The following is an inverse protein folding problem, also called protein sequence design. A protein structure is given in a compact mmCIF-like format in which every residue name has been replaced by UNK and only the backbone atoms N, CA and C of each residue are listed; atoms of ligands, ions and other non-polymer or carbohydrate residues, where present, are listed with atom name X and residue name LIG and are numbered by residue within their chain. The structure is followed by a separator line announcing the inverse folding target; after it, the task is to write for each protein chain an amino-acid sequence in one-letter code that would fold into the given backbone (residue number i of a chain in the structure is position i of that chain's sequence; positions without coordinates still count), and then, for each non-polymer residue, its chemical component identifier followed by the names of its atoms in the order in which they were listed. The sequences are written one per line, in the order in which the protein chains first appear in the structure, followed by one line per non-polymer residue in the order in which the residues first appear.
data_IF_420605117243
#
_entry.id   IF_420605117243
#
_cell.length_a   1.000
_cell.length_b   1.000
_cell.length_c   1.000
_cell.angle_alpha   90.00
_cell.angle_beta   90.00
_cell.angle_gamma   90.00
#
_symmetry.space_group_name_H-M   'P 1'
#
loop_
_entity.id
_entity.type
_entity.pdbx_description
1 polymer ?
#
# COMPACT_ATOMS: atom_id res chain seq x y z
N UNK A 1 1.63 21.51 -14.43
CA UNK A 1 2.00 20.53 -13.68
C UNK A 1 2.98 21.04 -12.32
N UNK A 2 2.87 21.31 -10.74
CA UNK A 2 3.71 22.05 -9.99
C UNK A 2 5.37 21.36 -9.81
N UNK A 3 5.91 22.22 -10.25
CA UNK A 3 7.54 22.31 -10.14
C UNK A 3 8.17 21.05 -9.60
N UNK A 4 7.65 21.15 -8.35
CA UNK A 4 8.41 19.85 -7.48
C UNK A 4 7.37 18.14 -7.72
N UNK A 5 6.49 18.24 -8.33
CA UNK A 5 6.22 17.42 -9.11
C UNK A 5 6.50 16.82 -10.12
N UNK A 6 7.10 17.79 -10.81
CA UNK A 6 7.83 17.56 -12.50
C UNK A 6 8.88 17.21 -12.34
N UNK A 7 9.30 17.36 -10.97
CA UNK A 7 10.81 16.92 -10.86
C UNK A 7 11.18 15.65 -10.76
N UNK A 8 10.49 15.25 -9.62
CA UNK A 8 10.20 13.77 -9.44
C UNK A 8 9.93 12.57 -10.68
N UNK A 9 8.99 13.19 -11.27
CA UNK A 9 8.42 12.83 -12.85
C UNK A 9 9.51 12.92 -13.64
N UNK A 10 10.02 13.54 -13.67
CA UNK A 10 11.38 13.64 -14.62
C UNK A 10 12.66 12.58 -14.16
N UNK A 11 12.88 12.53 -12.41
CA UNK A 11 13.36 11.75 -11.95
C UNK A 11 13.07 10.04 -11.99
N UNK A 12 12.09 9.87 -12.56
CA UNK A 12 11.64 8.07 -12.33
C UNK A 12 12.46 7.65 -13.95
N UNK A 13 12.51 8.80 -14.77
CA UNK A 13 14.03 8.24 -15.89
C UNK A 13 13.16 6.91 -16.61
N UNK A 14 12.11 6.77 -16.74
CA UNK A 14 11.61 5.44 -16.97
C UNK A 14 11.78 5.81 -19.42
N UNK A 15 12.16 4.58 -19.97
CA UNK A 15 12.21 4.36 -21.12
C UNK A 15 11.09 4.48 -21.89
N UNK A 16 10.30 5.73 -22.15
CA UNK A 16 9.13 6.17 -22.28
C UNK A 16 9.04 6.97 -24.14
N UNK A 17 8.67 6.47 -25.02
CA UNK A 17 8.93 7.36 -26.09
C UNK A 17 7.63 8.40 -25.90
N UNK A 18 7.95 9.91 -26.53
CA UNK A 18 7.28 11.07 -26.20
C UNK A 18 5.93 10.46 -26.28
N UNK A 19 5.16 9.79 -26.91
CA UNK A 19 3.82 9.22 -26.76
C UNK A 19 3.30 8.81 -25.33
N UNK A 20 4.02 7.56 -25.31
CA UNK A 20 3.89 7.28 -23.78
C UNK A 20 4.08 8.42 -23.06
N UNK A 21 5.12 9.24 -22.69
CA UNK A 21 5.56 10.23 -21.41
C UNK A 21 4.13 10.86 -21.44
N UNK A 22 3.42 11.66 -22.55
CA UNK A 22 2.61 12.42 -22.20
C UNK A 22 1.33 11.72 -21.54
N UNK A 23 1.46 10.21 -22.38
CA UNK A 23 0.40 10.05 -22.02
C UNK A 23 0.23 9.15 -20.23
N UNK A 24 1.52 8.62 -19.66
CA UNK A 24 2.57 8.79 -18.41
C UNK A 24 1.71 10.10 -17.87
N UNK A 25 2.27 11.47 -18.03
CA UNK A 25 1.67 12.37 -17.44
C UNK A 25 0.30 12.69 -16.94
N UNK A 26 -0.27 12.54 -18.10
CA UNK A 26 -2.06 12.51 -17.93
C UNK A 26 -2.73 11.97 -17.33
N UNK A 27 -1.76 10.22 -17.13
CA UNK A 27 -2.75 9.35 -16.08
C UNK A 27 -2.41 9.78 -14.43
N UNK A 28 -1.13 10.02 -14.19
CA UNK A 28 -0.16 10.60 -13.13
C UNK A 28 -1.45 11.94 -12.49
N UNK A 29 -1.13 12.98 -13.34
CA UNK A 29 -2.46 14.12 -13.26
C UNK A 29 -3.85 13.76 -12.94
N UNK A 30 -4.75 12.69 -13.99
CA UNK A 30 -5.34 12.53 -13.92
C UNK A 30 -6.24 12.18 -12.60
N UNK A 31 -5.26 11.10 -11.86
CA UNK A 31 -5.26 10.14 -10.94
C UNK A 31 -5.56 11.08 -9.77
N UNK A 32 -4.71 12.30 -9.37
CA UNK A 32 -4.25 13.24 -8.86
C UNK A 32 -5.96 14.35 -8.59
N UNK A 33 -5.95 14.95 -9.82
CA UNK A 33 -6.96 15.46 -9.66
C UNK A 33 -8.44 15.34 -10.04
N UNK A 34 -8.88 14.09 -10.33
CA UNK A 34 -10.11 13.44 -10.73
C UNK A 34 -11.31 13.84 -9.58
N UNK A 35 -11.79 14.50 -9.84
CA UNK A 35 -12.86 14.06 -8.54
C UNK A 35 -13.96 13.25 -8.64
N UNK A 36 -14.20 12.46 -9.83
CA UNK A 36 -15.39 11.27 -10.09
C UNK A 36 -14.28 10.08 -9.60
N UNK A 37 -15.41 9.10 -10.41
CA UNK A 37 -15.16 8.13 -10.55
C UNK A 37 -13.78 8.18 -11.41
N UNK A 38 -12.83 7.48 -10.70
CA UNK A 38 -11.26 7.21 -11.95
C UNK A 38 -11.27 6.50 -12.83
N UNK A 39 -12.32 6.37 -13.77
CA UNK A 39 -12.42 5.63 -14.78
C UNK A 39 -11.10 6.72 -16.30
N UNK A 40 -10.46 5.63 -17.19
CA UNK A 40 -9.93 6.20 -18.05
C UNK A 40 -10.61 7.58 -18.80
N UNK A 41 -11.50 7.89 -18.89
CA UNK A 41 -12.68 8.55 -19.65
C UNK A 41 -12.45 10.25 -18.53
N UNK A 42 -12.73 9.93 -17.37
CA UNK A 42 -12.69 10.79 -16.18
C UNK A 42 -11.71 11.03 -16.02
N UNK A 43 -9.88 10.57 -15.84
CA UNK A 43 -8.51 10.98 -15.94
C UNK A 43 -8.49 12.11 -17.18
N UNK A 44 -8.67 10.90 -18.15
CA UNK A 44 -8.45 12.12 -19.68
C UNK A 44 -9.07 13.26 -19.21
N UNK A 45 -10.58 13.72 -18.74
CA UNK A 45 -11.37 14.62 -18.96
C UNK A 45 -10.47 15.99 -18.09
N UNK A 46 -10.24 15.25 -16.94
CA UNK A 46 -9.65 16.24 -15.50
C UNK A 46 -8.58 16.83 -16.15
N UNK A 47 -7.63 16.60 -17.27
CA UNK A 47 -6.56 16.72 -17.36
C UNK A 47 -6.92 17.86 -18.88
N UNK A 48 -6.10 19.06 -18.51
CA UNK A 48 -6.19 20.21 -19.63
C UNK A 48 -5.07 19.33 -20.65
N UNK A 49 -5.85 19.46 -21.49
CA UNK A 49 -5.08 19.21 -23.40
C UNK A 49 -4.43 17.74 -23.35
N UNK A 50 -5.32 16.59 -22.56
CA UNK A 50 -4.81 15.52 -22.52
C UNK A 50 -5.11 14.83 -23.61
N UNK A 51 -5.70 14.86 -24.52
CA UNK A 51 -6.28 14.12 -25.67
C UNK A 51 -7.01 13.32 -25.63
N UNK A 52 -7.26 12.12 -26.42
CA UNK A 52 -8.42 11.21 -26.64
C UNK A 52 -8.49 10.04 -25.40
N UNK A 53 -9.16 10.10 -24.77
CA UNK A 53 -9.34 8.48 -23.64
C UNK A 53 -9.14 7.46 -24.48
N UNK A 54 -9.12 7.11 -25.48
CA UNK A 54 -8.79 5.97 -26.01
C UNK A 54 -7.41 5.91 -25.91
N UNK A 55 -6.24 6.81 -26.23
CA UNK A 55 -4.90 6.84 -26.18
C UNK A 55 -4.64 6.45 -25.08
N UNK A 56 -5.21 7.11 -23.90
CA UNK A 56 -4.90 6.44 -22.29
C UNK A 56 -5.14 4.92 -22.18
N UNK A 57 -6.44 4.42 -22.39
CA UNK A 57 -6.67 3.22 -22.78
C UNK A 57 -5.23 2.39 -23.66
N UNK A 58 -5.01 2.83 -25.08
CA UNK A 58 -3.95 2.05 -26.06
C UNK A 58 -2.78 2.25 -25.05
N UNK A 59 -2.25 3.51 -24.38
CA UNK A 59 -1.20 3.34 -23.12
C UNK A 59 -1.67 2.21 -22.24
N UNK A 60 -1.73 2.01 -21.09
CA UNK A 60 -2.20 1.23 -20.35
C UNK A 60 -2.11 -0.16 -20.57
N UNK A 61 -2.96 -0.16 -21.77
CA UNK A 61 -3.69 -1.67 -22.32
C UNK A 61 -2.71 -2.62 -23.49
N UNK A 62 -2.12 -1.92 -24.27
CA UNK A 62 -1.58 -2.32 -25.20
C UNK A 62 0.05 -2.02 -25.58
N UNK A 63 0.41 -0.50 -25.32
CA UNK A 63 1.58 -0.23 -25.98
C UNK A 63 2.99 -0.51 -24.66
N UNK A 64 3.83 -0.82 -25.41
CA UNK A 64 4.96 -2.06 -25.34
C UNK A 64 5.78 -0.74 -24.18
N UNK A 65 5.36 -0.89 -22.92
CA UNK A 65 6.28 -0.41 -21.15
C UNK A 65 6.15 -1.44 -20.54
N UNK A 66 7.82 -1.56 -20.25
CA UNK A 66 7.67 -1.89 -19.08
C UNK A 66 7.31 -1.68 -17.27
N UNK A 67 5.71 -2.96 -16.98
CA UNK A 67 5.64 -2.63 -15.48
C UNK A 67 6.67 -2.50 -14.49
N UNK A 68 7.77 -3.71 -15.12
CA UNK A 68 8.40 -4.27 -13.62
C UNK A 68 10.12 -2.76 -13.98
N UNK A 69 10.19 -2.68 -15.09
CA UNK A 69 10.89 -0.87 -15.13
C UNK A 69 10.43 -0.13 -14.37
N UNK A 70 9.25 0.46 -14.79
CA UNK A 70 8.43 1.34 -13.48
C UNK A 70 8.73 1.38 -12.04
N UNK A 71 8.52 -0.10 -11.76
CA UNK A 71 8.51 -0.27 -10.29
C UNK A 71 9.69 -0.17 -9.77
N UNK A 72 10.56 -0.81 -10.58
CA UNK A 72 12.24 -0.72 -9.96
C UNK A 72 12.61 1.02 -9.79
N UNK A 73 12.21 1.75 -10.86
CA UNK A 73 12.82 3.14 -10.46
C UNK A 73 12.57 3.82 -9.94
N UNK A 74 10.73 3.57 -9.53
CA UNK A 74 9.71 4.12 -8.20
C UNK A 74 10.06 3.92 -7.24
N UNK A 75 10.90 2.59 -6.58
CA UNK A 75 11.85 2.11 -5.37
C UNK A 75 12.75 2.84 -5.33
N UNK A 76 13.85 2.81 -6.69
CA UNK A 76 14.93 3.62 -6.63
C UNK A 76 15.22 4.86 -6.27
N UNK A 77 14.26 5.39 -6.79
CA UNK A 77 13.60 7.10 -6.35
C UNK A 77 13.24 7.40 -5.34
N UNK A 78 12.28 6.71 -4.69
CA UNK A 78 12.87 6.45 -3.09
C UNK A 78 13.80 6.26 -2.32
N UNK A 79 14.43 5.78 -2.67
CA UNK A 79 15.89 5.56 -2.18
C UNK A 79 16.83 6.29 -2.26
N UNK A 80 17.11 6.53 -3.76
CA UNK A 80 18.00 8.28 -4.03
C UNK A 80 17.24 9.46 -2.95
N UNK A 81 15.72 9.30 -2.65
CA UNK A 81 15.43 11.05 -2.26
C UNK A 81 15.64 10.45 -0.66
N UNK A 82 15.77 9.74 -0.02
CA UNK A 82 15.48 9.13 1.56
C UNK A 82 17.05 9.93 2.22
N UNK A 83 16.99 10.16 3.32
CA UNK A 83 18.25 11.20 4.15
C UNK A 83 18.74 9.46 4.51
N UNK A 84 20.43 9.57 4.57
CA UNK A 84 20.90 8.52 5.36
C UNK A 84 20.53 8.37 6.61
N UNK A 85 20.41 7.32 7.44
CA UNK A 85 19.79 6.46 8.37
C UNK A 85 20.76 6.27 9.51
N UNK A 86 20.85 6.16 11.06
CA UNK A 86 21.69 6.16 12.02
C UNK A 86 21.46 4.80 11.62
N UNK A 87 22.65 3.80 11.81
CA UNK A 87 22.71 2.44 11.88
C UNK A 87 22.22 2.09 13.02
N UNK A 88 21.27 0.99 12.54
CA UNK A 88 20.18 0.28 13.50
C UNK A 88 18.49 0.77 13.33
N UNK A 89 18.60 1.88 12.84
CA UNK A 89 17.43 2.62 12.55
C UNK A 89 16.66 1.56 12.08
N UNK A 90 15.15 1.64 12.75
CA UNK A 90 14.36 0.21 12.49
C UNK A 90 13.68 0.64 11.00
N UNK A 91 13.57 -0.38 10.20
CA UNK A 91 12.65 -0.31 9.03
C UNK A 91 11.48 -1.05 8.92
N UNK A 92 10.52 -0.63 8.81
CA UNK A 92 9.41 -1.84 8.75
C UNK A 92 8.70 -1.86 7.59
N UNK A 93 8.76 -3.27 7.01
CA UNK A 93 7.98 -3.87 6.09
C UNK A 93 6.47 -4.50 6.36
N UNK A 94 5.71 -3.57 5.99
CA UNK A 94 4.53 -4.12 6.03
C UNK A 94 3.58 -4.88 5.11
N UNK A 95 3.10 -6.27 5.15
CA UNK A 95 2.70 -7.18 4.34
C UNK A 95 0.89 -7.05 4.53
N UNK A 96 0.51 -6.81 3.90
CA UNK A 96 -1.61 -6.71 3.61
C UNK A 96 -1.93 -7.57 2.15
N UNK A 97 -2.86 -7.81 2.65
CA UNK A 97 -3.94 -7.95 0.92
C UNK A 97 -4.86 -6.64 0.69
N UNK A 98 -5.85 -6.68 -0.08
CA UNK A 98 -6.92 -5.73 -0.21
C UNK A 98 -7.63 -6.20 -1.58
N UNK A 99 -8.90 -6.19 -1.62
CA UNK A 99 -9.90 -6.27 -2.60
C UNK A 99 -10.21 -5.19 -3.08
N UNK A 100 -10.03 -5.27 -4.18
CA UNK A 100 -10.67 -4.42 -5.15
C UNK A 100 -12.30 -5.00 -5.77
N UNK A 101 -13.08 -4.37 -4.76
CA UNK A 101 -14.39 -5.10 -5.53
C UNK A 101 -15.00 -4.22 -6.72
N UNK A 102 -15.79 -5.60 -7.71
CA UNK A 102 -16.41 -5.19 -8.99
C UNK A 102 -17.54 -5.68 -8.79
N UNK A 103 -18.19 -5.14 -9.81
CA UNK A 103 -20.09 -5.21 -10.29
C UNK A 103 -19.65 -6.15 -11.65
N UNK A 104 -18.84 -5.53 -12.45
CA UNK A 104 -18.12 -5.99 -14.36
C UNK A 104 -18.47 -7.95 -13.96
N UNK A 105 -18.76 -8.73 -14.16
CA UNK A 105 -18.48 -9.93 -14.46
C UNK A 105 -17.66 -10.80 -15.45
N UNK A 106 -17.24 -9.67 -16.60
CA UNK A 106 -16.32 -10.07 -17.50
C UNK A 106 -14.98 -9.90 -17.46
N UNK A 107 -14.39 -9.29 -16.28
CA UNK A 107 -12.86 -8.44 -16.05
C UNK A 107 -12.08 -10.23 -15.86
N UNK A 108 -11.23 -10.47 -16.71
CA UNK A 108 -10.32 -11.18 -16.43
C UNK A 108 -9.67 -11.01 -15.03
N UNK A 109 -9.41 -12.42 -13.88
CA UNK A 109 -9.00 -13.13 -13.14
C UNK A 109 -9.97 -12.26 -12.19
N UNK A 110 -11.22 -11.90 -12.25
CA UNK A 110 -12.16 -11.84 -10.86
C UNK A 110 -12.88 -12.43 -10.50
N UNK A 111 -12.88 -12.87 -8.79
CA UNK A 111 -13.30 -13.75 -8.50
C UNK A 111 -13.94 -13.19 -7.25
N UNK A 112 -14.77 -14.34 -5.97
CA UNK A 112 -15.01 -14.30 -5.04
C UNK A 112 -14.53 -14.46 -4.26
N UNK A 113 -13.91 -13.53 -3.31
CA UNK A 113 -13.24 -13.44 -1.78
C UNK A 113 -13.94 -13.24 -0.86
N UNK A 114 -13.50 -13.80 0.30
CA UNK A 114 -13.89 -13.65 1.49
C UNK A 114 -13.70 -12.06 1.81
N UNK A 115 -14.75 -10.94 2.15
CA UNK A 115 -14.75 -9.69 2.80
C UNK A 115 -13.76 -9.50 4.05
N UNK A 116 -13.18 -8.91 4.64
CA UNK A 116 -12.73 -8.26 5.44
C UNK A 116 -13.38 -8.60 7.37
N UNK A 117 -15.00 -8.81 6.89
CA UNK A 117 -15.57 -8.66 7.85
C UNK A 117 -15.65 -10.69 8.36
N UNK A 118 -15.19 -11.26 7.41
CA UNK A 118 -15.11 -12.67 7.10
C UNK A 118 -16.55 -13.19 7.30
N UNK A 119 -17.81 -12.63 6.91
CA UNK A 119 -19.23 -12.91 6.92
C UNK A 119 -19.44 -12.69 5.37
N UNK A 120 -19.22 -11.85 4.74
CA UNK A 120 -19.70 -11.29 3.05
C UNK A 120 -18.39 -11.54 2.40
N UNK A 121 -19.29 -11.95 0.81
CA UNK A 121 -18.28 -12.39 -0.12
C UNK A 121 -18.01 -11.30 -1.22
N UNK A 122 -17.12 -10.91 -1.26
CA UNK A 122 -16.88 -9.77 -2.24
C UNK A 122 -16.47 -10.13 -3.65
N UNK A 123 -16.97 -9.73 -4.86
CA UNK A 123 -16.84 -10.35 -6.16
C UNK A 123 -15.96 -9.32 -6.24
N UNK A 124 -14.50 -9.41 -6.86
CA UNK A 124 -13.74 -8.57 -7.45
C UNK A 124 -12.09 -8.98 -7.85
N UNK A 125 -11.36 -7.98 -7.57
CA UNK A 125 -9.79 -8.47 -7.52
C UNK A 125 -9.04 -8.40 -6.26
N UNK A 126 -8.40 -9.68 -5.78
CA UNK A 126 -7.39 -9.01 -4.20
C UNK A 126 -6.56 -9.12 -5.00
N UNK A 127 -4.92 -8.25 -4.30
CA UNK A 127 -4.16 -7.99 -4.48
C UNK A 127 -3.24 -7.98 -3.06
N UNK A 128 -1.77 -8.49 -3.56
CA UNK A 128 -0.93 -8.59 -1.85
C UNK A 128 -0.01 -7.73 -1.92
N UNK A 129 0.02 -6.66 -0.83
CA UNK A 129 1.06 -5.62 -1.15
C UNK A 129 2.29 -5.33 0.22
N UNK A 130 2.89 -4.76 -0.01
CA UNK A 130 3.94 -4.63 0.36
C UNK A 130 4.32 -2.60 1.22
N UNK A 131 4.63 -2.21 1.65
CA UNK A 131 4.99 -0.95 2.33
C UNK A 131 5.61 -1.11 3.38
N UNK A 132 6.68 0.06 2.90
CA UNK A 132 7.95 0.42 3.90
C UNK A 132 7.21 1.44 4.79
N UNK A 133 7.64 1.57 5.63
CA UNK A 133 7.53 2.71 6.69
C UNK A 133 9.19 2.75 8.06
N UNK A 134 10.05 4.09 7.76
CA UNK A 134 10.33 4.25 8.09
C UNK A 134 10.80 6.24 8.98
N UNK A 135 10.59 5.81 10.08
CA UNK A 135 10.17 7.40 10.98
C UNK A 135 9.17 7.61 10.84
N UNK A 136 8.83 8.66 10.06
CA UNK A 136 7.09 9.28 9.61
C UNK A 136 7.40 9.14 8.18
N UNK A 137 7.91 8.59 7.31
CA UNK A 137 8.15 8.47 5.87
C UNK A 137 7.78 7.40 5.76
N UNK A 138 6.57 6.80 4.35
CA UNK A 138 6.17 5.22 4.37
C UNK A 138 5.77 5.53 2.94
N UNK A 139 5.78 4.49 2.17
CA UNK A 139 6.22 4.00 0.34
C UNK A 139 5.76 3.02 0.26
N UNK A 140 4.49 2.74 -0.27
CA UNK A 140 4.69 1.32 -0.99
C UNK A 140 5.61 1.16 -1.70
N UNK A 141 6.01 -0.11 -1.74
CA UNK A 141 7.14 -0.87 -2.41
C UNK A 141 6.58 -2.15 -3.61
N UNK A 142 6.09 -2.86 -3.13
CA UNK A 142 5.61 -3.77 -4.55
C UNK A 142 3.72 -4.27 -4.28
N UNK A 143 3.33 -4.91 -5.19
CA UNK A 143 2.13 -5.16 -5.33
C UNK A 143 2.29 -6.42 -6.49
N UNK A 144 1.59 -7.56 -5.70
CA UNK A 144 1.21 -8.99 -6.43
C UNK A 144 -0.02 -9.42 -6.86
N UNK A 145 -1.01 -9.56 -7.89
CA UNK A 145 -1.85 -9.93 -7.65
C UNK A 145 -2.46 -11.08 -7.27
N UNK A 146 -3.37 -11.53 -6.50
CA UNK A 146 -3.52 -13.12 -6.54
C UNK A 146 -4.62 -13.42 -7.56
N UNK A 147 -4.26 -14.56 -7.75
CA UNK A 147 -5.42 -15.01 -8.99
C UNK A 147 -5.85 -16.36 -8.57
N UNK A 148 -7.08 -16.68 -8.91
CA UNK A 148 -7.56 -18.05 -8.26
C UNK A 148 -6.81 -19.20 -8.84
N UNK A 149 -6.76 -20.29 -8.83
CA UNK A 149 -6.19 -21.45 -9.24
C UNK A 149 -6.91 -21.74 -10.46
N UNK A 150 -8.19 -21.97 -10.26
CA UNK A 150 -9.13 -22.12 -11.43
C UNK A 150 -8.56 -21.34 -12.72
N UNK A 151 -8.50 -19.93 -12.49
CA UNK A 151 -8.31 -19.05 -13.50
C UNK A 151 -6.50 -19.25 -13.94
N UNK A 152 -5.87 -19.81 -13.06
CA UNK A 152 -4.58 -19.98 -13.74
C UNK A 152 -4.47 -20.99 -14.59
N UNK A 153 -4.85 -22.37 -13.91
CA UNK A 153 -5.38 -23.51 -14.95
C UNK A 153 -5.63 -22.93 -16.37
N UNK A 154 -6.80 -22.50 -16.42
CA UNK A 154 -7.75 -22.04 -17.64
C UNK A 154 -6.35 -21.25 -18.71
N UNK A 155 -5.54 -20.38 -17.89
CA UNK A 155 -4.37 -19.33 -18.63
C UNK A 155 -3.38 -20.43 -18.72
N UNK A 156 -2.96 -21.06 -18.10
CA UNK A 156 -1.64 -21.58 -18.48
C UNK A 156 -0.66 -21.17 -17.59
N UNK A 157 -1.37 -20.44 -16.47
CA UNK A 157 -0.42 -19.21 -15.51
C UNK A 157 -0.04 -20.14 -14.02
N UNK A 158 1.13 -19.88 -13.89
CA UNK A 158 1.62 -20.56 -12.22
C UNK A 158 0.87 -19.83 -10.98
N UNK A 159 0.14 -21.12 -10.71
CA UNK A 159 -0.28 -20.07 -9.86
C UNK A 159 0.50 -20.29 -8.07
N UNK A 160 -0.10 -19.29 -7.42
CA UNK A 160 0.72 -18.80 -6.19
C UNK A 160 -0.39 -18.35 -4.97
N UNK A 161 -0.34 -18.53 -4.10
CA UNK A 161 -0.95 -18.77 -2.62
C UNK A 161 -0.84 -17.34 -2.32
N UNK A 162 -1.34 -16.43 -1.17
CA UNK A 162 -1.08 -15.39 -1.01
C UNK A 162 -0.07 -15.11 -0.18
N UNK A 163 0.58 -15.82 0.90
CA UNK A 163 1.51 -16.73 1.37
C UNK A 163 2.74 -16.47 0.44
N UNK A 164 3.00 -17.19 -0.50
CA UNK A 164 3.74 -17.37 -1.68
C UNK A 164 4.00 -15.67 -2.17
N UNK A 165 2.91 -15.27 -2.49
CA UNK A 165 3.21 -13.46 -3.21
C UNK A 165 3.73 -12.43 -1.86
N UNK A 166 3.18 -13.14 -0.40
CA UNK A 166 3.98 -12.04 0.30
C UNK A 166 5.25 -12.44 0.58
N UNK A 167 5.40 -13.97 0.53
CA UNK A 167 7.56 -14.31 0.62
C UNK A 167 8.40 -13.86 -0.35
N UNK A 168 7.41 -13.43 -1.39
CA UNK A 168 8.37 -12.90 -2.63
C UNK A 168 8.49 -11.46 -2.57
N UNK A 169 7.68 -10.67 -2.02
CA UNK A 169 7.57 -9.13 -1.92
C UNK A 169 8.30 -8.77 -1.00
N UNK A 170 8.50 -9.81 0.03
CA UNK A 170 9.59 -9.64 1.16
C UNK A 170 11.03 -10.04 0.38
N UNK A 171 11.44 -11.13 -0.23
CA UNK A 171 12.14 -11.06 -0.64
C UNK A 171 13.23 -10.31 -2.02
N UNK A 172 12.19 -9.65 -2.29
CA UNK A 172 12.26 -8.49 -3.58
C UNK A 172 12.55 -7.56 -2.80
N UNK A 173 12.55 -7.13 -1.50
CA UNK A 173 12.17 -6.01 -0.85
C UNK A 173 13.69 -5.08 -0.74
N UNK A 174 14.18 -4.27 -1.04
CA UNK A 174 15.44 -3.62 -1.08
C UNK A 174 15.47 -1.94 0.10
N UNK A 175 15.57 -2.59 1.06
CA UNK A 175 15.49 -1.96 2.45
C UNK A 175 16.75 -0.63 1.96
N UNK A 176 16.48 0.55 2.13
CA UNK A 176 17.57 1.10 2.69
C UNK A 176 18.76 1.46 3.52
N UNK A 177 20.11 1.48 3.18
CA UNK A 177 21.43 1.14 3.38
C UNK A 177 21.05 1.67 5.30
N UNK A 178 22.03 0.46 5.94
CA UNK A 178 22.27 0.65 7.42
C UNK A 178 21.24 0.34 8.32
N UNK A 179 19.96 -0.19 7.89
CA UNK A 179 18.83 -0.05 8.82
C UNK A 179 18.62 -1.33 9.00
N UNK A 180 17.79 -1.67 10.54
CA UNK A 180 17.16 -3.55 10.45
C UNK A 180 15.88 -3.21 10.17
N UNK A 181 15.40 -4.16 9.59
CA UNK A 181 13.95 -4.60 8.95
C UNK A 181 13.31 -5.43 9.50
N UNK A 182 12.23 -4.92 9.96
CA UNK A 182 11.32 -5.83 11.32
C UNK A 182 9.90 -6.09 9.74
N UNK A 183 9.65 -7.13 9.63
CA UNK A 183 8.11 -7.29 9.10
C UNK A 183 7.10 -7.68 9.46
N UNK A 184 6.07 -6.59 9.66
CA UNK A 184 5.03 -6.61 10.06
C UNK A 184 3.38 -7.47 9.22
N UNK A 185 2.97 -7.94 9.83
CA UNK A 185 1.54 -8.69 9.12
C UNK A 185 0.63 -9.19 9.94
N UNK A 186 -0.17 -9.65 9.56
CA UNK A 186 -1.60 -10.04 10.36
C UNK A 186 -1.50 -11.81 11.06
N UNK A 187 -2.20 -11.97 11.57
CA UNK A 187 -2.17 -13.40 11.68
C UNK A 187 -2.46 -14.65 10.62
N UNK A 188 -2.95 -13.98 9.58
CA UNK A 188 -3.13 -14.84 8.11
C UNK A 188 -1.79 -14.98 7.57
N UNK A 189 -1.05 -14.38 7.78
CA UNK A 189 0.28 -14.38 7.15
C UNK A 189 2.01 -15.01 7.93
N UNK A 190 1.09 -15.50 8.92
CA UNK A 190 2.26 -16.06 10.18
C UNK A 190 2.01 -17.51 10.08
N UNK A 191 2.96 -17.68 8.83
CA UNK A 191 2.97 -19.49 8.47
C UNK A 191 4.44 -19.73 8.06
N UNK A 192 4.69 -20.83 8.05
CA UNK A 192 5.97 -20.70 7.29
C UNK A 192 6.68 -20.62 6.07
N UNK A 193 6.03 -20.91 5.31
CA UNK A 193 6.55 -20.05 3.85
C UNK A 193 6.61 -18.74 4.02
N UNK A 194 5.92 -17.81 4.78
CA UNK A 194 6.33 -16.51 5.50
C UNK A 194 7.55 -16.16 5.75
N UNK A 195 7.64 -16.59 7.03
CA UNK A 195 8.71 -17.29 8.11
C UNK A 195 10.33 -17.32 7.74
N UNK A 196 10.25 -18.53 6.73
CA UNK A 196 11.32 -18.99 5.84
C UNK A 196 11.66 -17.84 4.93
N UNK A 197 10.89 -16.62 4.27
CA UNK A 197 11.18 -15.73 3.27
C UNK A 197 12.12 -14.63 4.22
N UNK A 198 11.25 -14.59 5.33
CA UNK A 198 11.84 -12.87 6.16
C UNK A 198 13.17 -13.62 6.38
N UNK A 199 13.88 -14.78 7.44
CA UNK A 199 14.72 -15.80 7.84
C UNK A 199 15.69 -15.55 6.85
N UNK A 200 15.46 -15.99 5.33
CA UNK A 200 16.32 -15.62 4.33
C UNK A 200 16.90 -14.61 3.95
N UNK A 201 16.03 -13.50 3.97
CA UNK A 201 16.74 -12.11 4.05
C UNK A 201 17.16 -11.52 5.47
N UNK A 202 17.46 -12.32 6.28
CA UNK A 202 17.75 -11.87 7.82
C UNK A 202 16.70 -11.06 8.23
N UNK A 203 15.47 -10.68 8.43
CA UNK A 203 15.20 -9.97 8.80
C UNK A 203 14.27 -10.16 10.21
N UNK A 204 13.73 -9.25 10.75
CA UNK A 204 13.06 -10.01 12.18
C UNK A 204 11.12 -9.97 11.58
N UNK A 205 10.59 -10.40 12.49
CA UNK A 205 9.18 -9.90 12.37
C UNK A 205 8.81 -9.56 13.42
N UNK A 206 7.22 -9.13 13.43
CA UNK A 206 5.88 -8.93 14.40
C UNK A 206 5.02 -9.38 13.61
N UNK A 207 3.82 -10.46 14.36
CA UNK A 207 2.96 -10.65 14.07
C UNK A 207 1.56 -10.44 15.05
N UNK A 208 0.02 -10.47 14.27
CA UNK A 208 -0.66 -11.28 15.74
C UNK A 208 -0.42 -12.45 15.04
N UNK A 209 -1.08 -13.50 16.43
CA UNK A 209 -0.95 -15.13 16.63
C UNK A 209 -2.13 -15.35 16.46
N UNK A 210 -2.90 -16.56 15.86
CA UNK A 210 -4.19 -17.17 16.11
C UNK A 210 -4.23 -17.82 17.70
N UNK A 211 -5.34 -17.39 17.97
CA UNK A 211 -5.79 -17.97 19.54
C UNK A 211 -5.25 -19.31 19.63
N UNK A 212 -5.76 -20.15 18.61
CA UNK A 212 -5.48 -21.57 18.53
C UNK A 212 -4.45 -22.19 18.11
N UNK A 213 -3.11 -21.31 18.27
CA UNK A 213 -1.57 -21.65 17.95
C UNK A 213 -1.25 -22.50 19.14
N UNK A 214 -0.45 -23.81 18.61
CA UNK A 214 0.08 -24.53 19.48
C UNK A 214 1.22 -24.20 20.14
N UNK A 215 1.65 -24.24 21.56
CA UNK A 215 3.35 -24.33 21.70
C UNK A 215 3.29 -25.62 22.70
N UNK A 216 4.74 -25.50 23.45
CA UNK A 216 4.70 -27.40 23.73
C UNK A 216 5.74 -26.53 25.70
N UNK A 217 5.06 -26.74 26.24
CA UNK A 217 5.49 -26.91 28.00
C UNK A 217 5.90 -28.28 28.51
N UNK A 218 7.51 -28.47 27.86
CA UNK A 218 7.74 -29.87 28.18
C UNK A 218 7.16 -31.26 27.40
N UNK A 219 6.34 -31.75 27.98
CA UNK A 219 5.77 -33.15 26.94
C UNK A 219 4.34 -32.34 26.78
N UNK A 220 3.69 -31.36 26.85
CA UNK A 220 2.11 -31.24 27.25
C UNK A 220 1.94 -30.21 25.83
N UNK A 221 1.14 -30.24 25.09
CA UNK A 221 0.69 -29.46 24.39
C UNK A 221 -0.51 -28.21 24.60
N UNK A 222 0.03 -27.19 24.83
CA UNK A 222 -1.55 -26.13 24.64
C UNK A 222 -1.32 -25.29 24.01
N UNK A 223 -2.36 -24.03 23.48
CA UNK A 223 -2.64 -23.36 22.96
C UNK A 223 -2.68 -21.81 23.48
N UNK A 224 -2.31 -20.78 22.37
CA UNK A 224 -2.54 -19.49 23.54
C UNK A 224 -3.51 -19.20 23.84
N UNK A 225 -5.01 -19.83 23.55
CA UNK A 225 -6.56 -19.45 24.11
C UNK A 225 -6.30 -20.00 25.35
N UNK A 226 -6.06 -21.05 25.84
CA UNK A 226 -6.04 -22.09 27.09
C UNK A 226 -4.86 -21.56 27.99
N UNK A 227 -3.80 -21.00 27.36
CA UNK A 227 -2.72 -20.16 28.19
C UNK A 227 -3.34 -18.39 28.61
N UNK A 228 -4.07 -17.71 27.65
CA UNK A 228 -4.72 -16.63 28.22
C UNK A 228 -5.66 -17.02 29.06
N UNK A 229 -6.62 -18.10 29.32
CA UNK A 229 -7.79 -18.10 30.39
C UNK A 229 -7.02 -18.56 32.21
N UNK A 230 -5.63 -19.31 31.70
CA UNK A 230 -5.27 -19.38 33.32
C UNK A 230 -4.67 -17.99 33.74
N UNK A 231 -4.29 -16.82 32.90
CA UNK A 231 -3.41 -15.65 33.25
C UNK A 231 -4.64 -14.77 34.79
N UNK A 232 -4.10 -14.15 35.84
CA UNK A 232 -4.75 -13.57 36.53
C UNK A 232 -4.81 -12.40 35.89
N UNK A 233 -5.81 -11.62 35.29
CA UNK A 233 -5.67 -9.82 35.04
C UNK A 233 -5.38 -9.25 36.13
N UNK A 234 -5.57 -9.10 37.09
CA UNK A 234 -5.72 -8.15 38.05
C UNK A 234 -4.19 -7.95 38.13
N UNK A 235 -2.98 -8.50 38.16
CA UNK A 235 -1.97 -8.63 38.18
C UNK A 235 -0.96 -8.79 37.68
N UNK A 236 -1.45 -8.15 36.03
CA UNK A 236 -0.71 -8.45 35.47
C UNK A 236 -0.52 -6.74 35.02
N UNK A 237 0.69 -6.39 34.48
CA UNK A 237 1.92 -4.96 33.88
C UNK A 237 0.62 -4.35 32.89
N UNK A 238 0.24 -3.15 33.40
CA UNK A 238 -0.28 -2.20 32.34
C UNK A 238 0.77 -1.09 31.58
N UNK A 239 0.32 -1.84 30.12
CA UNK A 239 1.64 -0.80 29.26
C UNK A 239 0.27 0.23 28.68
N UNK A 240 0.55 0.97 28.26
CA UNK A 240 0.46 2.57 27.74
C UNK A 240 1.43 2.29 26.02
N UNK A 241 0.26 2.39 24.81
CA UNK A 241 0.64 2.36 23.81
C UNK A 241 0.14 3.31 23.01
N UNK A 242 0.13 4.47 22.44
CA UNK A 242 -0.31 5.28 21.20
C UNK A 242 -2.01 5.62 22.18
N UNK A 243 -1.99 6.13 23.36
CA UNK A 243 -3.22 6.78 23.94
C UNK A 243 -3.66 5.71 24.28
N UNK A 244 -3.78 4.14 24.27
CA UNK A 244 -4.29 2.98 24.92
C UNK A 244 -3.87 2.10 25.90
N UNK A 245 -4.57 1.88 26.72
CA UNK A 245 -3.94 1.11 27.85
C UNK A 245 -4.58 -0.70 27.70
N UNK A 246 -3.09 -1.23 27.72
CA UNK A 246 -3.48 -2.67 28.23
C UNK A 246 -2.83 -3.36 29.05
N UNK A 247 -3.49 -4.50 29.18
CA UNK A 247 -2.93 -5.35 30.61
C UNK A 247 -1.97 -6.58 29.77
N UNK A 248 -0.49 -6.68 30.01
CA UNK A 248 0.30 -7.80 29.00
C UNK A 248 0.78 -8.69 30.06
N UNK A 249 0.23 -9.80 29.40
CA UNK A 249 1.16 -11.24 29.58
C UNK A 249 2.55 -10.98 28.95
N UNK A 250 3.69 -11.29 29.00
CA UNK A 250 5.02 -11.90 27.94
C UNK A 250 5.54 -13.38 28.39
N UNK A 251 6.11 -13.69 27.48
CA UNK A 251 6.27 -14.75 27.38
C UNK A 251 7.54 -15.44 26.39
N UNK A 252 8.20 -16.11 26.74
CA UNK A 252 9.11 -17.09 25.26
C UNK A 252 8.56 -18.21 25.16
N UNK A 253 8.36 -18.55 24.33
CA UNK A 253 7.28 -20.14 23.98
C UNK A 253 8.13 -20.51 22.55
N UNK A 254 8.12 -22.14 22.66
CA UNK A 254 8.34 -22.45 21.32
C UNK A 254 7.49 -22.88 20.77
N UNK A 255 6.60 -21.74 19.85
CA UNK A 255 5.30 -21.62 18.83
C UNK A 255 5.76 -23.28 17.84
N UNK A 256 4.64 -23.79 18.08
CA UNK A 256 4.79 -25.18 16.84
C UNK A 256 5.24 -24.27 15.22
N UNK A 257 5.98 -25.19 14.39
CA UNK A 257 6.73 -24.26 13.25
C UNK A 257 7.25 -23.28 13.29
N UNK A 258 7.49 -22.58 14.48
CA UNK A 258 8.04 -21.29 13.95
C UNK A 258 9.49 -21.17 15.52
N UNK A 259 9.75 -22.08 16.20
CA UNK A 259 10.59 -22.29 17.20
C UNK A 259 10.39 -20.64 18.32
N UNK A 260 11.65 -21.06 18.82
CA UNK A 260 11.67 -19.99 20.13
C UNK A 260 11.17 -18.72 19.61
N UNK A 261 9.85 -18.13 20.22
CA UNK A 261 9.22 -17.09 19.80
C UNK A 261 8.50 -16.38 21.19
N UNK A 262 9.45 -14.91 20.96
CA UNK A 262 8.20 -14.08 22.12
C UNK A 262 6.66 -14.23 22.10
N UNK A 263 5.95 -14.17 22.89
CA UNK A 263 4.19 -13.96 22.80
C UNK A 263 3.93 -13.37 23.93
N UNK A 264 2.86 -12.57 23.38
CA UNK A 264 2.57 -10.84 24.02
C UNK A 264 0.93 -11.42 24.40
N UNK A 265 0.08 -12.06 25.38
CA UNK A 265 -0.92 -12.06 25.49
C UNK A 265 -1.69 -10.60 25.86
N UNK A 266 -2.01 -9.92 25.13
CA UNK A 266 -2.82 -8.47 25.60
C UNK A 266 -4.40 -8.38 25.62
N UNK A 267 -4.82 -7.56 27.02
CA UNK A 267 -5.77 -7.57 27.26
C UNK A 267 -6.75 -5.85 26.54
N UNK A 268 -7.46 -5.15 26.83
CA UNK A 268 -7.70 -3.93 26.85
C UNK A 268 -8.43 -3.47 28.14
N UNK A 269 -7.67 -2.86 28.41
CA UNK A 269 -7.62 -2.36 29.70
C UNK A 269 -8.96 -1.82 30.37
N UNK A 270 -9.39 -0.81 28.98
CA UNK A 270 -10.53 -0.02 29.58
C UNK A 270 -12.23 -1.03 29.20
N UNK A 271 -11.88 -2.47 28.25
CA UNK A 271 -12.87 -3.24 27.50
C UNK A 271 -12.29 -3.98 28.22
N UNK A 272 -12.35 -5.06 29.32
CA UNK A 272 -12.12 -6.24 29.82
C UNK A 272 -13.15 -7.62 29.17
N UNK A 273 -14.00 -6.74 29.06
CA UNK A 273 -14.51 -8.38 27.97
C UNK A 273 -14.35 -8.67 26.47
N UNK A 274 -13.64 -7.75 25.50
CA UNK A 274 -13.22 -7.87 24.96
C UNK A 274 -12.31 -9.11 25.15
N UNK A 275 -12.25 -9.89 23.52
CA UNK A 275 -10.94 -11.34 23.82
C UNK A 275 -10.13 -10.60 23.64
N UNK A 276 -8.96 -11.46 24.35
CA UNK A 276 -7.50 -11.30 24.47
C UNK A 276 -6.77 -10.85 22.86
N UNK A 277 -5.61 -10.53 22.58
CA UNK A 277 -5.17 -10.37 21.00
C UNK A 277 -3.74 -10.81 21.54
N UNK A 278 -3.33 -11.71 20.67
CA UNK A 278 -1.85 -12.67 20.80
C UNK A 278 -1.25 -11.91 19.90
N UNK A 279 0.17 -11.34 20.19
CA UNK A 279 1.70 -11.06 19.52
C UNK A 279 2.25 -11.97 19.66
N UNK A 280 2.90 -12.25 18.61
CA UNK A 280 4.60 -13.17 18.49
C UNK A 280 5.29 -12.16 17.92
N UNK A 281 6.65 -12.66 17.74
CA UNK A 281 8.08 -12.12 17.21
C UNK A 281 9.15 -12.88 17.79
N UNK A 282 9.87 -12.86 16.59
CA UNK A 282 11.60 -13.77 16.96
C UNK A 282 12.35 -13.30 17.27
N UNK A 283 11.80 -11.59 17.76
CA UNK A 283 12.94 -10.84 18.44
C UNK A 283 12.37 -10.58 20.07
N UNK A 284 13.14 -11.72 20.88
CA UNK A 284 12.67 -12.39 21.80
C UNK A 284 12.67 -11.30 23.43
N UNK A 285 14.49 -10.60 22.81
CA UNK A 285 14.67 -9.11 24.01
C UNK A 285 14.11 -8.37 23.65
N UNK A 286 12.68 -8.02 22.87
CA UNK A 286 12.30 -6.67 22.82
C UNK A 286 11.64 -7.16 24.08
N UNK A 287 10.76 -5.66 24.47
CA UNK A 287 10.10 -5.46 26.09
C UNK A 287 8.79 -5.82 25.15
N UNK A 288 7.74 -5.72 26.08
CA UNK A 288 6.14 -5.55 25.75
C UNK A 288 5.88 -4.40 25.34
N UNK A 289 6.55 -3.42 25.51
CA UNK A 289 6.11 -2.08 25.26
C UNK A 289 6.26 -1.75 23.45
N UNK A 290 7.61 -2.52 23.14
CA UNK A 290 8.78 -1.93 22.23
C UNK A 290 7.83 -2.92 20.86
N UNK A 291 7.06 -4.04 21.66
CA UNK A 291 6.48 -5.31 20.51
C UNK A 291 5.45 -4.34 20.17
N UNK A 292 4.61 -3.58 21.10
CA UNK A 292 3.03 -2.96 20.91
C UNK A 292 3.22 -2.01 20.34
N UNK A 293 4.19 -1.43 20.70
CA UNK A 293 4.82 0.41 19.64
C UNK A 293 5.03 -0.14 17.85
N UNK A 294 5.79 -1.21 17.90
CA UNK A 294 5.98 -1.73 16.81
C UNK A 294 5.24 -2.14 15.79
N UNK A 295 3.68 -3.14 16.56
CA UNK A 295 3.14 -3.62 15.79
C UNK A 295 2.10 -2.09 15.52
N UNK A 296 1.90 -1.37 16.24
CA UNK A 296 1.03 -0.20 15.52
C UNK A 296 1.49 0.47 14.58
N UNK A 297 2.46 0.19 14.28
CA UNK A 297 2.60 0.51 12.40
C UNK A 297 2.33 -0.11 11.09
N UNK A 298 2.17 -1.44 11.86
CA UNK A 298 0.92 -2.23 10.92
C UNK A 298 0.01 -1.20 10.14
N UNK A 299 -0.66 -0.63 11.30
CA UNK A 299 -1.65 0.18 10.70
C UNK A 299 -1.62 1.21 10.01
N UNK A 300 -0.20 1.97 9.42
CA UNK A 300 -0.37 2.15 8.49
C UNK A 300 -0.34 2.23 6.74
N UNK A 301 -0.51 0.92 6.57
CA UNK A 301 -0.82 0.33 5.68
C UNK A 301 -2.43 0.41 5.16
N UNK A 302 -3.59 0.14 6.33
CA UNK A 302 -4.65 0.51 6.08
C UNK A 302 -4.96 2.10 5.73
N UNK A 303 -4.37 2.45 6.40
CA UNK A 303 -4.36 4.51 5.75
C UNK A 303 -3.85 4.58 4.42
N UNK A 304 -3.07 3.74 3.84
CA UNK A 304 -2.67 3.55 2.46
C UNK A 304 -3.56 2.94 1.53
N UNK A 305 -4.86 1.87 2.23
CA UNK A 305 -5.48 1.72 1.05
C UNK A 305 -6.67 2.66 1.27
N UNK A 306 -6.96 3.33 2.00
CA UNK A 306 -8.06 4.02 2.65
C UNK A 306 -7.57 5.03 1.35
N UNK A 307 -6.45 5.77 1.40
CA UNK A 307 -6.08 7.04 0.15
C UNK A 307 -5.83 6.62 -0.73
N UNK A 308 -5.37 5.46 -1.56
CA UNK A 308 -5.47 5.07 -2.71
C UNK A 308 -6.46 4.67 -3.16
N UNK A 309 -7.61 4.21 -2.85
CA UNK A 309 -8.83 3.62 -3.15
C UNK A 309 -9.79 4.95 -3.07
N UNK A 310 -9.53 5.90 -2.11
CA UNK A 310 -10.44 7.08 -1.81
C UNK A 310 -9.70 8.60 -2.73
N UNK A 311 -8.99 8.74 -2.62
CA UNK A 311 -7.93 9.69 -3.38
C UNK A 311 -7.30 9.32 -5.35
N UNK A 312 -6.41 8.16 -5.43
CA UNK A 312 -6.24 7.83 -6.55
C UNK A 312 -7.04 7.01 -6.97
N UNK A 313 -8.20 6.51 -6.90
CA UNK A 313 -8.81 5.36 -7.75
C UNK A 313 -8.13 3.78 -7.87
N UNK A 314 -7.77 3.32 -6.57
CA UNK A 314 -7.00 2.18 -6.90
C UNK A 314 -8.29 0.91 -7.51
N UNK A 315 -9.12 1.14 -6.74
CA UNK A 315 -10.46 0.32 -7.38
C UNK A 315 -11.08 0.61 -7.88
N UNK A 316 -11.02 1.62 -9.14
CA UNK A 316 -11.61 2.56 -9.76
C UNK A 316 -11.46 1.65 -11.00
N UNK A 317 -11.04 0.84 -11.53
CA UNK A 317 -10.37 0.89 -13.06
C UNK A 317 -11.80 -0.06 -13.84
N UNK A 318 -11.82 -0.20 -15.32
CA UNK A 318 -12.98 -0.65 -16.05
C UNK A 318 -12.85 -1.53 -16.99
N UNK A 319 -11.14 -1.46 -16.87
CA UNK A 319 -10.27 -2.54 -17.93
C UNK A 319 -10.24 -4.11 -17.43
N UNK A 320 -10.45 -4.86 -19.03
CA UNK A 320 -10.89 -6.02 -18.65
C UNK A 320 -9.76 -6.74 -18.47
N UNK A 321 -8.89 -6.60 -19.54
CA UNK A 321 -7.59 -7.46 -19.15
C UNK A 321 -6.67 -7.17 -18.04
N UNK A 322 -5.97 -8.34 -17.60
CA UNK A 322 -5.40 -8.38 -16.56
C UNK A 322 -4.51 -7.98 -16.12
N UNK A 323 -3.43 -7.57 -17.90
CA UNK A 323 -2.22 -6.96 -18.07
C UNK A 323 -2.51 -5.29 -17.87
N UNK A 324 -3.71 -4.83 -18.45
CA UNK A 324 -4.13 -3.03 -17.71
C UNK A 324 -4.67 -3.06 -15.94
N UNK A 325 -4.93 -4.06 -15.46
CA UNK A 325 -5.20 -3.91 -14.38
C UNK A 325 -3.98 -3.72 -13.33
N UNK A 326 -3.01 -5.05 -13.60
CA UNK A 326 -1.43 -4.65 -13.28
C UNK A 326 -1.23 -3.10 -13.02
N UNK A 327 -1.00 -3.08 -14.64
CA UNK A 327 -0.48 -1.45 -14.91
C UNK A 327 -1.03 -0.44 -14.61
N UNK A 328 -2.75 -0.48 -14.07
CA UNK A 328 -3.12 0.55 -13.11
C UNK A 328 -2.72 0.77 -12.51
N UNK A 329 -2.77 -0.56 -11.22
CA UNK A 329 -1.92 -0.82 -9.64
C UNK A 329 -0.88 -0.29 -9.65
N UNK A 330 0.31 -0.52 -10.57
CA UNK A 330 1.56 0.40 -10.48
C UNK A 330 1.91 1.74 -10.83
N UNK A 331 0.34 2.26 -11.55
CA UNK A 331 0.87 3.35 -12.01
C UNK A 331 -0.25 4.57 -10.95
N UNK A 332 -1.23 3.79 -9.98
CA UNK A 332 -1.45 4.33 -8.73
C UNK A 332 -0.41 4.69 -7.53
N UNK A 333 0.02 3.60 -7.87
CA UNK A 333 1.32 2.94 -6.70
C UNK A 333 2.47 4.23 -7.09
N UNK A 334 2.70 4.44 -8.08
CA UNK A 334 3.64 5.88 -8.58
C UNK A 334 3.15 7.49 -8.57
N UNK A 335 1.67 7.43 -8.76
CA UNK A 335 0.82 8.71 -8.28
C UNK A 335 1.19 9.00 -6.80
N UNK A 336 0.98 7.77 -5.97
CA UNK A 336 1.33 7.87 -4.44
C UNK A 336 2.46 8.17 -4.05
N UNK A 337 3.61 7.32 -4.74
CA UNK A 337 4.87 7.77 -4.04
C UNK A 337 5.44 9.28 -4.35
N UNK A 338 4.89 9.61 -5.69
CA UNK A 338 5.10 10.84 -6.20
C UNK A 338 4.34 11.88 -4.87
N UNK A 339 3.42 11.97 -4.95
CA UNK A 339 2.53 12.70 -3.88
C UNK A 339 3.72 12.61 -2.32
N UNK A 340 3.60 11.49 -1.86
CA UNK A 340 4.60 11.37 -0.47
C UNK A 340 6.29 12.25 -0.56
N UNK A 341 6.72 11.79 -1.86
CA UNK A 341 7.78 12.52 -2.08
C UNK A 341 8.01 14.05 -2.08
N UNK A 342 7.07 14.54 -2.37
CA UNK A 342 6.41 16.22 -2.08
C UNK A 342 6.24 16.33 -0.83
N UNK A 343 5.18 15.76 -0.67
CA UNK A 343 5.26 16.44 1.07
C UNK A 343 6.71 16.14 2.23
N UNK A 344 6.85 14.97 1.42
CA UNK A 344 8.35 14.68 2.57
C UNK A 344 9.86 15.37 2.02
N UNK A 345 9.45 16.46 0.96
CA UNK A 345 10.99 17.30 0.32
C UNK A 345 10.27 19.09 0.88
N UNK A 346 9.15 19.22 0.99
CA UNK A 346 8.56 20.51 1.45
C UNK A 346 8.08 20.97 2.96
N UNK A 347 7.98 19.49 3.32
CA UNK A 347 8.13 19.41 5.00
C UNK A 347 9.27 19.81 5.59
N UNK A 348 10.58 19.80 4.89
CA UNK A 348 11.93 20.96 5.22
C UNK A 348 11.70 21.93 5.01
N UNK A 349 11.22 22.70 4.58
CA UNK A 349 10.56 24.17 4.27
C UNK A 349 9.49 24.57 5.54
N UNK A 350 10.19 24.89 6.91
CA UNK A 350 10.16 25.00 8.24
C UNK A 350 8.84 26.18 8.64
N UNK A 351 7.64 26.15 8.22
CA UNK A 351 6.38 26.74 8.69
C UNK A 351 5.00 26.41 8.51
N UNK A 352 4.81 25.19 7.47
CA UNK A 352 3.49 24.46 8.00
C UNK A 352 3.42 22.93 8.48
N UNK A 353 2.32 22.75 9.16
CA UNK A 353 1.79 21.68 9.44
C UNK A 353 1.75 20.54 8.49
N UNK A 354 2.22 19.39 8.54
CA UNK A 354 2.34 18.32 7.17
C UNK A 354 1.05 18.52 6.72
N UNK A 355 0.59 18.39 5.18
CA UNK A 355 -0.17 18.38 4.94
C UNK A 355 -0.72 16.95 4.62
N UNK A 356 -1.79 16.54 4.86
CA UNK A 356 -2.57 15.57 4.59
C UNK A 356 -2.37 15.09 3.02
N UNK A 357 -2.64 13.75 2.82
CA UNK A 357 -2.70 13.42 0.90
C UNK A 357 -3.69 14.21 0.35
N UNK A 358 -4.87 13.92 1.23
CA UNK A 358 -6.05 14.77 0.70
C UNK A 358 -5.58 16.21 0.47
N UNK A 359 -5.52 17.03 1.45
CA UNK A 359 -5.16 18.09 1.21
C UNK A 359 -3.76 18.46 0.03
N UNK A 360 -3.26 17.89 -0.11
CA UNK A 360 -2.24 18.09 -1.22
C UNK A 360 -2.98 17.76 -2.50
N UNK A 361 -3.86 16.81 -2.80
CA UNK A 361 -4.73 16.35 -3.93
C UNK A 361 -5.70 17.61 -3.96
N UNK A 362 -5.93 18.05 -3.15
CA UNK A 362 -6.82 19.35 -3.32
C UNK A 362 -5.86 20.94 -4.16
N UNK A 363 -4.94 20.74 -3.23
CA UNK A 363 -3.88 21.81 -3.50
C UNK A 363 -3.94 21.69 -5.00
N UNK A 364 -3.31 20.25 -5.55
CA UNK A 364 -2.74 20.42 -7.23
C UNK A 364 -4.13 19.82 -8.00
N UNK A 365 -5.57 20.19 -7.25
CA UNK A 365 -6.42 20.18 -8.17
C UNK A 365 -6.91 21.96 -8.54
N UNK A 366 -6.68 22.55 -7.33
CA UNK A 366 -7.30 23.95 -7.37
C UNK A 366 -5.36 24.55 -8.12
N UNK A 367 -4.37 24.39 -8.35
CA UNK A 367 -3.67 24.76 -9.34
C UNK A 367 -3.88 24.60 -10.41
N UNK A 368 -4.13 22.65 -11.12
CA UNK A 368 -5.14 22.61 -12.39
C UNK A 368 -6.11 23.73 -13.06
N UNK A 369 -6.49 23.72 -11.89
CA UNK A 369 -7.95 24.63 -12.46
C UNK A 369 -7.64 26.55 -12.65
N UNK A 370 -6.18 26.86 -11.79
CA UNK A 370 -5.74 27.94 -12.20
C UNK A 370 -5.17 28.30 -13.48
N UNK A 371 -4.58 26.95 -13.48
CA UNK A 371 -3.52 26.48 -15.19
C UNK A 371 -4.89 27.02 -16.52
N UNK A 372 -6.01 26.19 -15.81
CA UNK A 372 -7.03 25.73 -17.13
C UNK A 372 -7.67 27.66 -17.30
N UNK A 373 -7.57 28.26 -16.12
CA UNK A 373 -8.17 29.54 -16.55
C UNK A 373 -7.63 30.42 -16.90
N UNK A 374 -6.34 30.63 -16.66
CA UNK A 374 -4.92 31.08 -17.47
C UNK A 374 -5.09 30.79 -18.46
N UNK A 375 -5.35 29.18 -19.52
CA UNK A 375 -5.07 29.21 -20.32
C UNK A 375 -6.09 29.70 -21.37
N UNK A 376 -7.67 29.44 -20.50
CA UNK A 376 -8.43 30.09 -21.50
C UNK A 376 -8.79 31.68 -21.53
N UNK A 377 -8.26 32.63 -20.52
CA UNK A 377 -7.75 34.15 -20.72
C UNK A 377 -6.84 34.34 -22.02
N UNK A 378 -5.46 33.44 -21.90
CA UNK A 378 -4.98 33.87 -23.56
C UNK A 378 -5.33 33.25 -24.51
N UNK A 379 -6.21 31.97 -24.81
CA UNK A 379 -6.97 31.66 -26.04
C UNK A 379 -7.89 32.89 -25.86
N UNK A 380 -8.51 33.64 -25.17
CA UNK A 380 -9.58 34.34 -25.37
C UNK A 380 -8.93 36.14 -25.87
N UNK A 381 -7.91 36.52 -25.35
CA UNK A 381 -7.09 37.26 -25.86
C UNK A 381 -6.28 37.14 -27.24
N UNK A 382 -6.32 35.90 -27.91
CA UNK A 382 -6.13 35.57 -29.12
C UNK A 382 -6.97 35.66 -30.34
N UNK A 383 -8.19 36.46 -29.76
CA UNK A 383 -9.34 36.43 -30.26
C UNK A 383 -10.10 35.29 -30.28
N UNK A 384 -10.22 33.93 -29.94
CA UNK A 384 -10.82 32.31 -30.23
C UNK A 384 -12.68 32.97 -29.66
N UNK A 385 -13.41 32.51 -30.21
CA UNK A 385 -14.66 33.06 -30.00
C UNK A 385 -14.78 31.34 -28.52
N UNK A 386 -15.32 31.60 -27.63
CA UNK A 386 -15.72 30.87 -26.46
C UNK A 386 -15.84 29.36 -26.60
N UNK A 387 -16.59 29.21 -28.18
CA UNK A 387 -17.03 28.03 -28.53
C UNK A 387 -16.03 27.25 -29.06
N UNK A 388 -14.83 27.86 -29.54
CA UNK A 388 -13.67 27.36 -29.98
C UNK A 388 -12.17 26.91 -29.24
N UNK A 389 -12.69 27.89 -28.00
CA UNK A 389 -12.05 27.76 -26.54
C UNK A 389 -12.41 26.15 -25.84
N UNK A 390 -13.85 26.15 -25.81
CA UNK A 390 -14.34 24.99 -25.47
C UNK A 390 -14.10 23.39 -26.20
N UNK A 391 -14.06 23.66 -27.39
CA UNK A 391 -13.83 22.66 -28.45
C UNK A 391 -12.50 22.30 -28.16
N UNK A 392 -11.63 23.39 -28.11
CA UNK A 392 -10.29 23.01 -28.03
C UNK A 392 -9.73 22.22 -26.52
N UNK A 393 -10.17 22.91 -25.83
CA UNK A 393 -10.10 21.75 -24.16
C UNK A 393 -10.92 21.02 -23.81
N UNK A 394 -12.12 20.35 -24.78
CA UNK A 394 -12.86 19.54 -24.31
C UNK A 394 -13.56 19.88 -23.20
N UNK A 395 -13.99 21.34 -22.85
CA UNK A 395 -15.16 21.49 -21.97
C UNK A 395 -15.93 21.55 -22.11
N UNK A 396 -16.87 21.51 -23.47
CA UNK A 396 -17.99 21.19 -24.02
C UNK A 396 -18.48 19.36 -24.25
N UNK A 397 -19.65 19.24 -23.39
CA UNK A 397 -19.82 17.50 -23.11
C UNK A 397 -20.33 17.38 -24.96
#
# INVERSE_FOLDING_TARGET
MPETFLKFFMALQISFSKPQRRHFGVYMMGSIVCQEKHTLRALSEAVIESGAACNLYRFVAISPWSMSDLEKRRWQLVLDTLPEYPEGTYCFLIIDDSICAKTGKKMEAAGWFKGDDGKKHEFGHDVVTSHCVIGEQEFPVGLKPYFKEVWCQETKTRFYTRNELAAQLIREFKPPEGVKVIVLFDAWYLNPTVIKAVKERKFNWISRAKSNRVFHEGQEKENLSTLAKKLDRQNLPKVQVSGSSYLVYSCNLSLNTLGNTRVLVTFDAEKPDKRPVFLATDMIKLSARQVLEFYTVRWRIETFYRDVKQLLGFSDYQMRKARAQKRHWQLVLTAYTLLRLQQFTEAGSLTESPQTLGEQCRSLRQHNNEELIRLICQQSSQGKSPESICRSLRLAA
#
